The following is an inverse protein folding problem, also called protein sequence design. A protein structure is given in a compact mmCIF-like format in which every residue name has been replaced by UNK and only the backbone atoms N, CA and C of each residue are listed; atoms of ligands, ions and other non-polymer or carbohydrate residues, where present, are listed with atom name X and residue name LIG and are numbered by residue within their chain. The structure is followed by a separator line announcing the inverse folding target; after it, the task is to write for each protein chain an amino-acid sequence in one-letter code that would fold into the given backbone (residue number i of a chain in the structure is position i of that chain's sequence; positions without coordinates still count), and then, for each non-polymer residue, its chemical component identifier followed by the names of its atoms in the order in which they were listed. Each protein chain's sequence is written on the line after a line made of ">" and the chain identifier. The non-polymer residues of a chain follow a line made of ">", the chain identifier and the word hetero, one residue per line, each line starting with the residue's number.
data_IF_516749631567
#
_entry.id   IF_516749631567
#
_cell.length_a   1.000
_cell.length_b   1.000
_cell.length_c   1.000
_cell.angle_alpha   90.00
_cell.angle_beta   90.00
_cell.angle_gamma   90.00
#
_symmetry.space_group_name_H-M   'P 1'
#
loop_
_entity.id
_entity.type
_entity.pdbx_description
1 polymer ?
#
# COMPACT_ATOMS: atom_id res chain seq x y z
N UNK A 1 -13.94 9.51 -25.79
CA UNK A 1 -12.70 8.98 -25.98
C UNK A 1 -11.46 9.94 -26.76
N UNK A 2 -11.10 10.40 -26.24
CA UNK A 2 -9.91 10.86 -26.07
C UNK A 2 -8.18 9.89 -26.62
N UNK A 3 -8.16 10.24 -27.45
CA UNK A 3 -6.99 9.96 -28.17
C UNK A 3 -5.74 9.84 -27.07
N UNK A 4 -4.91 8.81 -26.36
CA UNK A 4 -3.85 8.29 -26.11
C UNK A 4 -2.42 9.80 -26.59
N UNK A 5 -2.65 10.78 -26.07
CA UNK A 5 -1.53 11.50 -26.32
C UNK A 5 -0.15 10.90 -26.31
N UNK A 6 0.44 10.07 -27.15
CA UNK A 6 1.85 9.26 -26.67
C UNK A 6 2.58 10.36 -26.53
N UNK A 7 3.11 10.73 -25.26
CA UNK A 7 4.33 11.35 -25.49
C UNK A 7 5.60 11.23 -26.21
N UNK A 8 5.90 12.50 -27.17
CA UNK A 8 6.90 12.29 -28.06
C UNK A 8 8.48 12.13 -27.35
N UNK A 9 8.82 11.50 -28.20
CA UNK A 9 10.51 11.32 -27.61
C UNK A 9 11.22 12.94 -27.76
N UNK A 10 11.15 13.74 -27.62
CA UNK A 10 11.57 15.42 -28.07
C UNK A 10 11.04 15.93 -26.52
N UNK A 11 10.04 15.35 -25.62
CA UNK A 11 9.58 16.07 -24.94
C UNK A 11 10.70 15.28 -23.66
N UNK A 12 10.81 13.96 -24.07
CA UNK A 12 12.18 13.36 -22.65
C UNK A 12 13.54 14.22 -23.32
N UNK A 13 13.64 14.97 -24.40
CA UNK A 13 14.93 15.60 -24.18
C UNK A 13 15.24 16.60 -23.98
N UNK A 14 14.20 17.21 -23.23
CA UNK A 14 14.34 18.15 -22.57
C UNK A 14 14.02 18.44 -20.89
N UNK A 15 14.07 17.16 -20.43
CA UNK A 15 14.09 16.63 -18.97
C UNK A 15 15.27 16.12 -18.36
N UNK A 16 16.36 17.09 -18.41
CA UNK A 16 17.93 17.04 -17.90
C UNK A 16 18.58 15.69 -17.95
N UNK A 17 19.82 17.15 -18.39
CA UNK A 17 21.32 16.62 -18.71
C UNK A 17 21.91 15.95 -17.83
N UNK A 18 21.42 16.30 -16.28
CA UNK A 18 22.37 16.63 -15.12
C UNK A 18 22.06 15.36 -14.23
N UNK A 19 20.55 14.84 -13.87
CA UNK A 19 20.06 13.97 -12.68
C UNK A 19 20.35 12.98 -12.96
N UNK A 20 20.61 12.15 -11.64
CA UNK A 20 21.00 10.11 -11.82
C UNK A 20 19.38 10.06 -11.56
N UNK A 21 18.26 10.69 -11.99
CA UNK A 21 17.10 10.28 -11.91
C UNK A 21 16.10 10.17 -13.12
N UNK A 22 15.13 8.79 -13.17
CA UNK A 22 14.35 8.28 -14.35
C UNK A 22 13.33 9.07 -14.07
N UNK A 23 12.63 9.43 -15.04
CA UNK A 23 11.66 9.56 -15.06
C UNK A 23 10.65 8.88 -15.22
N UNK A 24 9.40 8.46 -14.77
CA UNK A 24 8.47 7.36 -14.76
C UNK A 24 8.05 6.71 -16.06
N UNK A 25 8.39 5.41 -16.31
CA UNK A 25 7.97 5.02 -17.89
C UNK A 25 6.74 3.72 -17.58
N UNK A 26 5.95 4.03 -18.50
CA UNK A 26 4.56 3.57 -18.28
C UNK A 26 4.60 2.02 -19.45
N UNK A 27 3.82 1.28 -19.35
CA UNK A 27 4.38 -0.22 -20.14
C UNK A 27 2.96 -0.68 -20.10
N UNK A 28 2.38 -1.74 -21.02
CA UNK A 28 1.12 -2.26 -21.25
C UNK A 28 1.37 -3.72 -21.04
N UNK A 29 2.33 -4.03 -20.49
CA UNK A 29 2.57 -5.87 -20.14
C UNK A 29 2.71 -6.52 -19.03
N UNK A 30 1.88 -5.91 -18.48
CA UNK A 30 1.75 -6.43 -16.38
C UNK A 30 1.09 -7.68 -16.19
N UNK A 31 0.57 -8.29 -17.14
CA UNK A 31 -0.24 -9.96 -17.32
C UNK A 31 0.90 -10.71 -16.67
N UNK A 32 2.28 -10.79 -17.02
CA UNK A 32 3.13 -11.74 -16.28
C UNK A 32 3.70 -11.30 -14.69
N UNK A 33 2.92 -11.94 -13.89
CA UNK A 33 3.26 -12.14 -12.44
C UNK A 33 4.82 -12.23 -12.27
N UNK A 34 5.29 -12.75 -12.91
CA UNK A 34 6.67 -13.10 -12.89
C UNK A 34 7.97 -11.46 -13.57
N UNK A 35 7.98 -10.90 -12.77
CA UNK A 35 9.35 -9.89 -13.42
C UNK A 35 10.80 -10.67 -14.33
N UNK A 36 10.32 -10.32 -15.37
CA UNK A 36 11.60 -10.82 -16.62
C UNK A 36 10.92 -11.91 -16.89
N UNK A 37 9.78 -12.66 -16.76
CA UNK A 37 10.06 -14.17 -17.56
C UNK A 37 8.91 -14.17 -18.81
N UNK A 38 8.07 -13.53 -19.59
CA UNK A 38 7.43 -13.83 -20.86
C UNK A 38 8.16 -13.12 -22.06
N UNK A 39 9.21 -12.08 -21.81
CA UNK A 39 9.75 -11.94 -23.22
C UNK A 39 11.46 -11.87 -22.88
N UNK A 40 12.37 -12.57 -23.62
CA UNK A 40 14.54 -12.48 -23.47
C UNK A 40 14.18 -10.75 -23.35
N UNK A 41 13.12 -10.13 -23.05
CA UNK A 41 13.52 -8.43 -23.16
C UNK A 41 14.56 -7.69 -22.43
N UNK A 42 15.55 -7.02 -22.68
CA UNK A 42 15.93 -5.82 -21.79
C UNK A 42 15.05 -5.01 -20.90
N UNK A 43 15.54 -4.87 -19.68
CA UNK A 43 14.44 -4.02 -18.90
C UNK A 43 15.29 -2.84 -19.37
N UNK A 44 14.25 -1.54 -19.66
CA UNK A 44 14.96 -0.61 -19.47
C UNK A 44 15.65 0.70 -19.07
N UNK A 45 17.72 0.02 -19.56
CA UNK A 45 18.37 0.85 -19.33
C UNK A 45 18.71 1.82 -19.27
N UNK A 46 18.49 2.76 -18.32
CA UNK A 46 19.23 4.64 -18.49
C UNK A 46 21.13 4.58 -18.86
N UNK A 47 20.88 5.28 -20.47
CA UNK A 47 22.23 5.03 -21.24
C UNK A 47 22.37 3.30 -20.89
N UNK A 48 23.60 3.03 -20.38
CA UNK A 48 24.14 1.89 -20.79
C UNK A 48 24.67 1.46 -19.13
N UNK A 49 23.85 1.95 -17.92
CA UNK A 49 24.43 2.39 -16.64
C UNK A 49 24.09 1.73 -15.37
N UNK A 50 22.37 1.77 -15.48
CA UNK A 50 21.65 0.99 -14.24
C UNK A 50 20.03 0.68 -14.81
N UNK A 51 19.40 0.32 -14.17
CA UNK A 51 17.81 0.10 -14.52
C UNK A 51 17.47 0.78 -13.03
N UNK A 52 15.97 1.31 -13.44
CA UNK A 52 14.87 2.03 -11.88
C UNK A 52 14.61 1.37 -10.89
N UNK A 53 14.99 1.25 -10.11
CA UNK A 53 14.67 1.24 -8.49
C UNK A 53 13.11 0.36 -8.83
N UNK A 54 12.25 1.05 -8.78
CA UNK A 54 10.85 0.28 -8.62
C UNK A 54 10.16 -0.32 -10.24
N UNK A 55 10.06 -1.47 -9.76
CA UNK A 55 9.40 -2.19 -11.08
C UNK A 55 7.70 -2.87 -10.59
N UNK A 56 6.30 -1.78 -10.60
CA UNK A 56 5.24 -2.18 -10.29
C UNK A 56 4.60 -2.74 -11.22
N UNK A 57 3.99 -3.73 -10.99
CA UNK A 57 2.73 -4.01 -11.79
C UNK A 57 1.60 -4.31 -10.91
N UNK A 58 0.30 -3.52 -11.58
CA UNK A 58 -1.22 -3.21 -11.52
C UNK A 58 -1.69 -4.50 -11.60
N UNK A 59 -1.57 -5.29 -12.33
CA UNK A 59 -2.17 -6.50 -13.06
C UNK A 59 -3.26 -7.02 -11.80
N UNK A 60 -2.96 -7.35 -10.45
CA UNK A 60 -3.71 -7.60 -9.03
C UNK A 60 -4.77 -6.99 -8.55
N UNK A 61 -4.59 -5.41 -8.98
CA UNK A 61 -5.38 -4.38 -8.69
C UNK A 61 -6.54 -4.23 -9.69
N UNK A 62 -6.02 -3.95 -11.23
CA UNK A 62 -7.11 -4.15 -12.13
C UNK A 62 -7.90 -4.63 -13.39
N UNK A 63 -6.50 -6.23 -12.77
CA UNK A 63 -6.65 -7.20 -14.32
C UNK A 63 -6.44 -6.43 -15.17
N UNK A 64 -5.41 -5.31 -15.62
CA UNK A 64 -4.84 -4.66 -16.83
C UNK A 64 -3.50 -5.24 -16.47
N UNK A 65 -3.05 -4.47 -17.49
CA UNK A 65 -1.36 -4.91 -18.00
C UNK A 65 -0.21 -3.76 -17.83
N UNK A 66 -1.18 -2.92 -17.11
CA UNK A 66 -0.49 -1.71 -16.54
C UNK A 66 0.75 -2.04 -15.87
N UNK A 67 2.30 -1.59 -16.52
CA UNK A 67 3.55 -2.18 -15.29
C UNK A 67 4.27 -0.41 -15.52
N UNK A 68 4.84 0.01 -14.31
CA UNK A 68 5.47 1.24 -14.10
C UNK A 68 6.75 1.11 -13.75
N UNK A 69 7.80 1.76 -14.11
CA UNK A 69 8.79 1.91 -13.83
C UNK A 69 9.63 3.19 -12.97
N UNK A 70 9.99 3.22 -12.31
CA UNK A 70 10.22 4.47 -11.62
C UNK A 70 11.48 4.42 -10.72
N UNK A 71 12.55 5.34 -9.94
CA UNK A 71 13.54 5.34 -9.34
C UNK A 71 12.77 5.91 -7.69
N UNK A 72 11.31 6.51 -7.85
CA UNK A 72 10.89 7.19 -6.53
C UNK A 72 9.33 6.42 -6.45
N UNK A 73 8.73 5.96 -5.04
CA UNK A 73 7.37 5.81 -5.04
C UNK A 73 6.60 6.62 -5.04
N UNK A 74 6.97 7.87 -4.85
CA UNK A 74 5.96 9.03 -5.28
C UNK A 74 5.76 9.19 -6.69
N UNK A 75 7.00 9.08 -7.76
CA UNK A 75 6.46 8.83 -9.30
C UNK A 75 5.22 7.86 -9.73
N UNK A 76 5.71 6.37 -9.04
CA UNK A 76 4.63 5.78 -9.11
C UNK A 76 3.20 6.37 -8.73
N UNK A 77 3.11 6.87 -7.73
CA UNK A 77 1.93 7.65 -6.85
C UNK A 77 1.58 8.53 -8.16
N UNK A 78 2.34 9.67 -8.77
CA UNK A 78 1.98 10.19 -9.86
C UNK A 78 1.33 9.50 -10.81
N UNK A 79 2.05 8.65 -10.93
CA UNK A 79 1.20 7.62 -12.27
C UNK A 79 0.13 7.81 -12.14
N UNK A 80 0.09 6.66 -10.77
CA UNK A 80 -1.65 6.16 -10.40
C UNK A 80 -2.43 6.86 -10.05
N UNK A 81 -2.00 7.98 -9.65
CA UNK A 81 -3.24 9.29 -9.05
C UNK A 81 -3.26 10.33 -10.14
N UNK A 82 -2.79 10.58 -10.48
CA UNK A 82 -2.46 10.82 -12.04
C UNK A 82 -1.81 12.55 -11.12
N UNK A 83 -2.58 13.51 -12.61
CA UNK A 83 -2.10 15.27 -12.05
C UNK A 83 -2.43 15.42 -11.25
N UNK A 84 -3.45 15.28 -10.04
CA UNK A 84 -3.91 16.04 -9.11
C UNK A 84 -2.56 15.86 -8.07
N UNK A 85 -2.24 14.49 -7.80
CA UNK A 85 -1.03 13.87 -7.11
C UNK A 85 0.41 14.43 -7.34
N UNK A 86 0.32 14.72 -8.91
CA UNK A 86 1.73 15.03 -9.20
C UNK A 86 1.87 16.85 -9.33
N UNK A 87 0.70 17.62 -8.92
CA UNK A 87 0.79 19.23 -9.12
C UNK A 87 1.15 18.86 -7.81
N UNK A 88 0.51 18.30 -6.46
CA UNK A 88 0.29 18.39 -5.26
C UNK A 88 1.99 18.12 -4.35
N UNK A 89 2.49 17.26 -5.10
CA UNK A 89 3.80 16.75 -4.89
C UNK A 89 4.66 17.91 -5.39
N UNK A 90 4.75 18.51 -6.52
CA UNK A 90 5.53 19.76 -6.75
C UNK A 90 5.38 20.85 -5.88
N UNK A 91 3.85 20.94 -5.68
CA UNK A 91 3.81 22.17 -4.14
C UNK A 91 4.50 22.04 -3.16
N UNK A 92 4.67 20.44 -2.54
CA UNK A 92 5.46 20.26 -1.29
C UNK A 92 6.73 20.38 -1.66
N UNK A 93 7.30 20.19 -2.71
CA UNK A 93 8.60 20.56 -3.29
C UNK A 93 8.92 21.61 -3.06
N UNK A 94 8.25 22.66 -3.81
CA UNK A 94 8.64 23.84 -3.70
C UNK A 94 8.90 24.47 -2.36
N UNK A 95 7.51 24.42 -1.39
CA UNK A 95 7.35 25.02 -0.14
C UNK A 95 8.86 24.03 0.82
N UNK A 96 9.28 23.09 0.07
CA UNK A 96 10.75 22.58 0.84
C UNK A 96 11.65 23.27 0.45
N UNK A 97 11.59 23.43 -1.12
CA UNK A 97 13.01 24.51 -1.04
C UNK A 97 12.98 25.74 -0.57
N UNK A 98 12.30 26.43 -0.25
CA UNK A 98 11.67 27.83 -0.19
C UNK A 98 12.11 27.83 1.13
N UNK A 99 11.48 26.63 2.42
CA UNK A 99 12.08 26.28 3.55
C UNK A 99 13.57 26.70 3.84
N UNK A 100 14.08 26.08 2.83
CA UNK A 100 15.89 25.63 2.74
C UNK A 100 16.47 26.99 2.62
N UNK A 101 15.49 27.96 1.95
CA UNK A 101 16.15 29.90 1.61
C UNK A 101 16.09 30.35 2.99
N UNK A 102 15.52 29.99 3.93
CA UNK A 102 15.28 30.97 5.13
C UNK A 102 16.50 30.39 6.12
N UNK A 103 16.91 31.62 7.01
CA UNK A 103 18.10 31.62 8.01
C UNK A 103 17.43 31.49 9.23
N UNK A 104 17.57 30.59 10.21
CA UNK A 104 17.57 30.15 11.05
C UNK A 104 17.84 31.49 11.88
N UNK A 105 18.87 32.06 11.87
CA UNK A 105 19.43 33.38 12.85
C UNK A 105 18.84 34.85 12.67
N UNK A 106 17.71 34.72 11.58
CA UNK A 106 16.97 35.98 11.24
C UNK A 106 15.55 35.73 11.69
N UNK A 107 14.96 36.97 12.63
CA UNK A 107 14.09 36.72 13.51
C UNK A 107 12.41 36.85 12.56
N UNK A 108 12.96 37.67 10.88
CA UNK A 108 11.56 37.85 10.49
C UNK A 108 11.39 35.98 9.92
N UNK A 109 12.43 35.59 9.73
CA UNK A 109 12.51 33.91 8.66
C UNK A 109 11.92 33.12 10.04
N UNK A 110 12.19 33.35 11.05
CA UNK A 110 11.72 32.34 12.28
C UNK A 110 9.76 32.39 11.63
N UNK A 111 9.54 33.57 11.69
CA UNK A 111 7.80 33.53 11.91
C UNK A 111 7.60 32.85 10.34
N UNK A 112 8.05 33.20 9.03
CA UNK A 112 7.95 32.72 7.66
C UNK A 112 7.98 31.35 7.86
N UNK A 113 9.03 30.60 8.50
CA UNK A 113 9.17 29.34 8.89
C UNK A 113 8.22 28.33 9.40
N UNK A 114 7.48 29.17 10.40
CA UNK A 114 6.56 28.43 11.28
C UNK A 114 5.13 28.20 10.38
N UNK A 115 4.96 29.86 9.21
CA UNK A 115 4.09 29.30 8.58
C UNK A 115 4.33 28.80 7.17
N UNK A 116 5.39 28.22 6.88
CA UNK A 116 6.14 27.23 5.87
C UNK A 116 5.90 25.88 6.34
N UNK A 117 5.68 25.92 7.73
CA UNK A 117 6.04 24.36 8.41
C UNK A 117 4.61 24.13 8.35
N UNK A 118 3.42 25.35 8.88
CA UNK A 118 1.73 24.67 8.82
C UNK A 118 1.62 24.87 7.42
N UNK A 119 2.15 25.62 6.22
CA UNK A 119 1.83 25.11 5.19
C UNK A 119 1.92 23.77 4.44
N UNK A 120 3.33 23.80 4.53
CA UNK A 120 3.70 21.62 4.43
C UNK A 120 3.09 20.62 5.01
N UNK A 121 2.66 20.98 6.33
CA UNK A 121 1.78 20.17 6.52
C UNK A 121 0.37 19.79 6.12
N UNK A 122 -0.42 20.77 5.81
CA UNK A 122 -1.27 20.94 4.82
C UNK A 122 -1.22 20.21 3.54
N UNK A 123 -0.20 20.53 2.80
CA UNK A 123 0.17 20.12 1.15
C UNK A 123 0.35 18.42 1.98
N UNK A 124 0.93 18.05 2.49
CA UNK A 124 1.01 16.38 2.64
C UNK A 124 -0.20 15.84 2.94
N UNK A 125 -0.91 16.78 4.07
CA UNK A 125 -2.35 15.89 4.48
C UNK A 125 -3.34 16.13 3.36
N UNK A 126 -2.40 16.93 2.07
CA UNK A 126 -3.70 16.51 0.96
C UNK A 126 -2.92 15.55 0.11
N UNK A 127 -1.64 15.55 0.23
CA UNK A 127 -1.17 14.18 -0.68
C UNK A 127 -1.94 12.70 -0.23
N UNK A 128 -2.24 12.96 0.94
CA UNK A 128 -2.70 11.55 1.54
C UNK A 128 -3.77 11.47 1.50
N UNK A 129 -4.56 12.47 1.26
CA UNK A 129 -6.03 12.51 0.73
C UNK A 129 -6.17 11.83 -1.09
N UNK A 130 -5.31 12.22 -1.27
CA UNK A 130 -5.24 11.63 -2.70
C UNK A 130 -4.60 10.53 -3.10
N UNK A 131 -3.44 9.71 -2.40
CA UNK A 131 -3.89 8.71 -2.04
C UNK A 131 -4.81 8.09 -1.50
N UNK A 132 -5.50 8.54 -0.64
CA UNK A 132 -6.60 7.44 -0.05
C UNK A 132 -7.59 7.26 -0.68
N UNK A 133 -7.86 7.89 -1.98
CA UNK A 133 -9.21 7.33 -2.33
C UNK A 133 -8.31 6.26 -3.78
N UNK A 134 -7.19 5.82 -3.86
CA UNK A 134 -6.66 4.73 -4.59
C UNK A 134 -6.71 3.69 -3.37
N UNK A 135 -6.05 3.95 -2.31
CA UNK A 135 -6.26 3.38 -0.88
C UNK A 135 -7.28 2.66 -0.91
N UNK A 136 -8.43 2.96 -0.53
CA UNK A 136 -9.96 2.83 -0.66
C UNK A 136 -9.77 1.43 -1.64
N UNK A 137 -9.79 1.92 -3.10
CA UNK A 137 -10.01 1.02 -3.77
C UNK A 137 -9.17 -0.35 -4.04
N UNK A 138 -8.22 -0.42 -3.43
CA UNK A 138 -7.02 -1.13 -2.83
C UNK A 138 -7.06 -2.17 -1.99
N UNK A 139 -8.07 -1.55 -0.76
CA UNK A 139 -7.94 -1.88 0.33
C UNK A 139 -9.76 -2.70 0.23
N UNK A 140 -10.52 -2.59 -0.67
CA UNK A 140 -11.40 -3.75 -1.10
C UNK A 140 -10.64 -4.54 -2.27
N UNK A 141 -9.47 -4.60 -2.48
CA UNK A 141 -9.01 -5.18 -3.55
C UNK A 141 -8.39 -6.48 -2.95
N UNK A 142 -7.55 -6.32 -1.79
CA UNK A 142 -6.86 -6.48 -0.99
C UNK A 142 -7.72 -7.61 -0.04
N UNK A 143 -9.08 -7.28 0.70
CA UNK A 143 -9.96 -7.64 1.08
C UNK A 143 -10.59 -8.74 0.65
N UNK A 144 -10.52 -8.65 -0.58
CA UNK A 144 -11.49 -9.80 -1.78
C UNK A 144 -10.14 -11.02 -1.75
N UNK A 145 -8.93 -10.29 -2.27
CA UNK A 145 -7.95 -11.65 -2.21
C UNK A 145 -7.37 -12.44 -0.51
N UNK A 146 -7.69 -11.90 0.15
CA UNK A 146 -7.91 -12.27 1.86
C UNK A 146 -8.90 -13.37 1.97
N UNK A 147 -9.94 -12.49 2.15
CA UNK A 147 -11.61 -13.44 1.64
C UNK A 147 -11.28 -14.90 0.77
N UNK A 148 -10.60 -14.94 -0.32
CA UNK A 148 -10.66 -16.05 -1.31
C UNK A 148 -9.55 -16.77 -1.11
N UNK A 149 -8.49 -16.37 -0.25
CA UNK A 149 -7.41 -17.88 0.30
C UNK A 149 -8.15 -18.03 1.74
N UNK A 150 -8.87 -17.42 2.32
CA UNK A 150 -9.60 -17.98 3.47
C UNK A 150 -10.70 -18.64 2.87
N UNK A 151 -11.03 -18.92 2.34
CA UNK A 151 -11.93 -19.95 1.31
C UNK A 151 -11.57 -20.99 0.77
N UNK A 152 -9.87 -21.55 0.48
CA UNK A 152 -8.89 -21.58 -0.17
C UNK A 152 -9.01 -22.66 1.04
N UNK A 153 -8.13 -22.38 2.19
CA UNK A 153 -8.16 -22.94 3.28
C UNK A 153 -8.71 -23.14 4.41
N UNK A 154 -10.14 -22.90 4.38
CA UNK A 154 -11.22 -22.83 5.43
C UNK A 154 -11.25 -22.19 6.14
N UNK A 155 -10.19 -21.16 6.32
CA UNK A 155 -10.49 -19.91 7.87
C UNK A 155 -11.86 -19.44 7.79
N UNK A 156 -12.26 -19.31 6.32
CA UNK A 156 -13.62 -19.02 6.27
C UNK A 156 -14.83 -19.22 6.67
N UNK A 157 -14.47 -20.58 7.03
CA UNK A 157 -15.71 -21.77 7.60
C UNK A 157 -15.95 -21.34 9.13
N UNK A 158 -14.76 -21.11 9.76
CA UNK A 158 -15.45 -20.79 11.27
C UNK A 158 -15.71 -19.20 11.30
N UNK A 159 -16.28 -18.05 10.75
CA UNK A 159 -16.18 -16.72 11.14
C UNK A 159 -18.27 -17.22 11.25
N UNK A 160 -18.60 -16.26 12.05
CA UNK A 160 -19.72 -15.80 12.02
C UNK A 160 -20.03 -15.17 10.87
N UNK A 161 -21.94 -15.61 11.07
CA UNK A 161 -22.60 -15.05 9.67
C UNK A 161 -22.30 -12.82 9.50
N UNK A 162 -22.08 -12.90 10.73
CA UNK A 162 -22.06 -11.37 11.05
C UNK A 162 -20.64 -11.11 10.48
N UNK A 163 -19.65 -11.46 10.72
CA UNK A 163 -18.05 -11.42 10.38
C UNK A 163 -18.02 -11.59 8.61
N UNK A 164 -18.64 -12.60 8.20
CA UNK A 164 -18.62 -12.71 6.99
C UNK A 164 -19.29 -11.54 5.76
N UNK A 165 -20.41 -11.01 6.31
CA UNK A 165 -20.96 -10.07 6.26
C UNK A 165 -20.03 -8.69 5.79
N UNK A 166 -19.28 -8.29 7.11
CA UNK A 166 -18.49 -7.67 6.99
C UNK A 166 -17.11 -7.53 6.04
N UNK A 167 -16.68 -8.80 5.90
CA UNK A 167 -15.86 -8.83 4.75
C UNK A 167 -16.69 -9.31 3.47
N UNK A 168 -17.76 -9.20 3.15
CA UNK A 168 -17.99 -9.68 1.94
C UNK A 168 -18.23 -7.60 1.49
N UNK A 169 -18.73 -7.31 2.26
CA UNK A 169 -18.97 -5.73 2.08
C UNK A 169 -17.45 -4.99 2.21
N UNK A 170 -16.73 -5.35 2.68
CA UNK A 170 -15.27 -5.07 2.78
C UNK A 170 -14.30 -5.12 2.25
N UNK A 171 -15.00 -6.29 0.88
CA UNK A 171 -14.67 -6.31 -0.59
C UNK A 171 -15.21 -5.77 -1.80
N UNK A 172 -16.31 -5.38 -1.19
CA UNK A 172 -16.73 -4.61 -2.43
C UNK A 172 -16.41 -2.82 -2.72
N UNK A 173 -15.62 -3.33 -3.97
CA UNK A 173 -14.75 -2.38 -4.78
C UNK A 173 -15.68 -0.60 -5.41
N UNK A 174 -16.98 -1.46 -5.18
CA UNK A 174 -17.64 -0.28 -5.94
C UNK A 174 -18.41 0.82 -4.56
N UNK A 175 -18.12 0.13 -3.61
CA UNK A 175 -18.63 0.81 -2.08
C UNK A 175 -17.97 1.68 -1.62
N UNK A 176 -18.68 2.57 -1.13
CA UNK A 176 -17.58 4.08 -0.72
C UNK A 176 -17.66 3.87 0.74
N UNK A 177 -18.12 3.56 1.61
CA UNK A 177 -18.06 2.95 2.67
C UNK A 177 -16.72 2.57 3.17
N UNK A 178 -16.58 2.97 4.56
CA UNK A 178 -15.11 2.46 5.08
C UNK A 178 -16.14 1.41 6.23
N UNK A 179 -14.72 0.27 6.28
CA UNK A 179 -15.33 -0.95 6.64
C UNK A 179 -15.08 -0.36 8.77
N UNK A 180 -16.71 -0.81 9.22
CA UNK A 180 -16.00 -0.95 10.56
C UNK A 180 -16.42 -1.92 11.59
N UNK A 181 -16.08 -2.98 11.23
CA UNK A 181 -16.45 -4.10 11.56
C UNK A 181 -17.89 -4.55 12.10
N UNK A 182 -18.31 -5.39 13.32
CA UNK A 182 -18.97 -5.56 13.90
C UNK A 182 -19.61 -4.89 14.87
N UNK A 183 -20.61 -3.63 14.52
CA UNK A 183 -21.42 -3.06 15.77
C UNK A 183 -21.85 -3.73 16.69
N UNK A 184 -21.25 -2.81 17.68
CA UNK A 184 -21.86 -3.19 19.60
C UNK A 184 -21.62 -2.51 20.21
N UNK A 185 -22.77 -2.42 21.04
CA UNK A 185 -23.20 -1.30 22.22
C UNK A 185 -21.62 -1.93 23.81
N UNK A 186 -21.39 -0.84 23.63
CA UNK A 186 -20.44 -0.24 24.89
C UNK A 186 -20.54 0.33 26.16
N UNK A 187 -20.20 -0.01 27.39
CA UNK A 187 -20.34 1.53 28.26
C UNK A 187 -19.34 1.79 28.22
N UNK A 188 -19.57 3.89 28.13
CA UNK A 188 -18.02 4.09 28.36
C UNK A 188 -18.57 5.29 29.23
N UNK A 189 -17.32 5.71 30.26
CA UNK A 189 -17.73 6.58 31.19
C UNK A 189 -16.37 8.03 30.47
N UNK A 190 -17.18 8.96 30.75
CA UNK A 190 -16.94 10.52 30.84
C UNK A 190 -16.84 10.87 32.37
N UNK A 191 -15.37 11.39 33.07
CA UNK A 191 -15.50 11.70 34.44
C UNK A 191 -15.86 13.28 33.98
N UNK A 192 -16.70 13.36 34.72
CA UNK A 192 -17.17 14.87 35.06
C UNK A 192 -16.05 15.81 36.01
N UNK A 193 -16.09 17.29 35.51
CA UNK A 193 -15.42 18.38 36.35
C UNK A 193 -15.45 18.18 37.69
N UNK A 194 -17.09 17.64 38.39
CA UNK A 194 -16.78 17.46 39.55
C UNK A 194 -16.43 16.13 40.98
N UNK A 195 -15.64 15.74 39.62
CA UNK A 195 -15.32 14.62 40.04
C UNK A 195 -16.12 13.31 39.82
N UNK A 196 -17.63 13.55 39.60
CA UNK A 196 -18.08 12.60 39.16
C UNK A 196 -17.98 11.55 37.70
N UNK A 197 -18.37 10.43 37.91
CA UNK A 197 -18.79 9.66 36.41
C UNK A 197 -19.78 9.31 35.75
N UNK A 198 -19.89 9.77 34.69
CA UNK A 198 -20.93 9.33 33.57
C UNK A 198 -20.87 8.53 32.72
N UNK A 199 -21.76 7.62 33.12
CA UNK A 199 -21.65 5.83 32.13
C UNK A 199 -22.87 6.34 30.86
N UNK A 200 -22.20 6.31 29.77
CA UNK A 200 -23.46 6.47 28.53
C UNK A 200 -23.23 4.99 27.60
N UNK A 201 -23.92 4.39 26.99
CA UNK A 201 -23.83 3.81 25.88
C UNK A 201 -23.19 4.12 24.50
N UNK A 202 -22.25 3.55 24.18
CA UNK A 202 -21.86 3.97 22.67
C UNK A 202 -21.66 2.91 21.63
N UNK A 203 -21.54 2.70 20.48
CA UNK A 203 -22.04 1.61 19.29
C UNK A 203 -20.49 1.94 19.02
N UNK A 204 -19.61 0.80 19.10
CA UNK A 204 -18.18 1.07 18.42
C UNK A 204 -18.06 -0.30 17.51
N UNK A 205 -17.15 -0.07 16.46
CA UNK A 205 -16.84 -0.98 15.96
C UNK A 205 -15.81 -2.33 16.53
N UNK A 206 -16.28 -3.15 16.33
CA UNK A 206 -15.19 -4.40 16.62
C UNK A 206 -15.04 -5.81 15.43
N UNK A 207 -13.51 -5.75 15.58
CA UNK A 207 -12.85 -7.06 15.28
C UNK A 207 -12.44 -7.80 15.48
N UNK A 208 -13.48 -8.99 15.63
CA UNK A 208 -12.37 -10.22 16.37
C UNK A 208 -12.32 -11.48 15.72
N UNK A 209 -12.26 -11.64 14.29
CA UNK A 209 -11.69 -12.99 14.02
C UNK A 209 -10.18 -13.24 13.93
N UNK A 210 -9.87 -14.14 14.52
CA UNK A 210 -8.35 -14.77 14.23
C UNK A 210 -8.02 -15.07 13.19
N UNK A 211 -8.91 -15.94 12.32
CA UNK A 211 -8.56 -16.52 11.23
C UNK A 211 -8.53 -15.14 10.24
N UNK A 212 -9.47 -14.33 9.79
CA UNK A 212 -9.61 -13.80 8.77
C UNK A 212 -9.06 -12.37 8.95
N UNK A 213 -8.14 -11.40 9.07
CA UNK A 213 -8.26 -9.85 8.59
C UNK A 213 -9.15 -9.26 8.07
N UNK A 214 -9.66 -7.97 9.17
CA UNK A 214 -10.15 -7.05 8.02
C UNK A 214 -8.94 -5.81 7.59
N UNK A 215 -9.34 -5.93 6.64
CA UNK A 215 -8.15 -4.53 5.82
C UNK A 215 -8.90 -3.15 6.07
N UNK A 216 -8.24 -2.35 6.27
CA UNK A 216 -8.71 -0.87 6.31
C UNK A 216 -7.53 -0.07 6.08
N UNK A 217 -8.07 0.84 5.68
CA UNK A 217 -7.04 2.11 5.68
C UNK A 217 -7.18 3.20 6.58
N UNK A 218 -6.13 4.25 6.64
CA UNK A 218 -6.28 5.13 7.67
C UNK A 218 -6.94 6.36 7.12
N UNK A 219 -7.13 6.66 6.07
CA UNK A 219 -7.77 7.46 5.68
C UNK A 219 -9.41 7.58 5.99
N UNK A 220 -9.90 6.56 5.98
CA UNK A 220 -10.97 6.31 6.00
C UNK A 220 -11.88 6.76 7.45
N UNK A 221 -10.49 7.02 8.22
CA UNK A 221 -11.64 7.61 9.55
C UNK A 221 -10.79 8.80 10.69
N UNK A 222 -11.20 9.31 11.30
CA UNK A 222 -10.61 9.78 11.86
C UNK A 222 -9.34 10.51 12.48
N UNK A 223 -8.59 11.37 11.69
CA UNK A 223 -9.47 12.75 11.90
C UNK A 223 -9.82 13.05 10.57
N UNK A 224 -9.66 12.13 9.44
CA UNK A 224 -9.90 12.70 8.27
C UNK A 224 -11.80 12.61 7.76
N UNK A 225 -12.29 11.38 8.65
CA UNK A 225 -13.51 11.36 8.09
C UNK A 225 -14.09 10.86 9.49
N UNK A 226 -15.46 11.29 9.80
CA UNK A 226 -16.43 10.80 10.88
C UNK A 226 -16.65 9.17 11.25
N UNK A 227 -15.95 8.56 10.96
CA UNK A 227 -16.20 7.19 10.58
C UNK A 227 -15.61 6.54 11.61
N UNK A 228 -16.05 5.67 12.69
CA UNK A 228 -15.20 5.10 13.56
C UNK A 228 -14.67 4.25 13.26
N UNK A 229 -13.12 3.88 13.71
CA UNK A 229 -12.04 2.92 13.27
C UNK A 229 -12.43 1.56 14.00
N UNK A 230 -12.77 0.66 13.66
CA UNK A 230 -12.94 -0.65 14.05
C UNK A 230 -11.81 -1.02 15.06
N UNK A 231 -12.15 -1.35 16.35
CA UNK A 231 -10.97 -2.09 17.40
C UNK A 231 -10.69 -3.51 16.82
N UNK A 232 -10.05 -3.94 17.30
CA UNK A 232 -9.37 -5.22 17.16
C UNK A 232 -9.42 -5.73 18.89
N UNK A 233 -10.05 -6.90 18.66
CA UNK A 233 -10.15 -7.79 19.83
C UNK A 233 -9.95 -8.82 19.56
N UNK A 234 -8.87 -9.31 19.81
CA UNK A 234 -8.43 -10.80 20.10
C UNK A 234 -8.27 -11.44 21.40
N UNK A 235 -8.26 -12.57 21.82
CA UNK A 235 -8.12 -13.59 22.80
C UNK A 235 -6.80 -14.00 22.61
N UNK A 236 -5.35 -14.01 23.46
CA UNK A 236 -4.46 -14.03 23.52
C UNK A 236 -4.41 -14.88 24.75
N UNK A 237 -3.71 -16.61 24.26
CA UNK A 237 -3.83 -17.45 25.13
C UNK A 237 -1.97 -17.62 25.09
N UNK A 238 -1.85 -17.65 26.18
CA UNK A 238 -0.10 -17.93 26.67
C UNK A 238 -0.02 -18.59 27.96
N UNK A 239 0.73 -19.69 27.54
CA UNK A 239 0.92 -21.37 28.28
C UNK A 239 2.37 -20.45 29.22
N UNK A 240 1.84 -20.59 30.55
CA UNK A 240 3.05 -20.20 31.44
C UNK A 240 4.38 -21.01 31.44
N UNK A 241 5.07 -20.97 32.30
CA UNK A 241 6.65 -21.35 32.15
C UNK A 241 6.65 -22.68 32.77
N UNK A 242 5.32 -23.35 33.35
CA UNK A 242 4.88 -24.28 33.91
C UNK A 242 4.87 -25.39 33.14
N UNK A 243 4.38 -25.13 31.83
CA UNK A 243 3.98 -25.84 30.77
C UNK A 243 2.51 -26.32 30.74
N UNK A 244 1.80 -25.57 32.29
CA UNK A 244 0.58 -26.44 32.92
C UNK A 244 -0.77 -25.39 32.84
N UNK A 245 -0.37 -24.27 33.37
CA UNK A 245 -1.32 -23.17 33.33
C UNK A 245 -1.46 -22.35 31.54
N UNK A 246 -2.77 -22.47 30.94
CA UNK A 246 -2.96 -21.51 30.04
C UNK A 246 -3.71 -19.80 30.45
N UNK A 247 -3.16 -19.08 30.17
CA UNK A 247 -3.96 -17.70 30.68
C UNK A 247 -4.33 -16.71 29.71
N UNK A 248 -5.56 -16.96 29.78
CA UNK A 248 -5.85 -16.26 28.23
C UNK A 248 -6.35 -14.87 28.51
N UNK A 249 -6.00 -13.76 27.88
CA UNK A 249 -6.57 -12.31 27.97
C UNK A 249 -7.07 -12.15 26.78
N UNK A 250 -7.97 -10.55 27.08
CA UNK A 250 -8.69 -10.09 26.05
C UNK A 250 -7.85 -8.88 25.41
N UNK A 251 -7.30 -8.74 24.25
CA UNK A 251 -6.47 -7.53 23.96
C UNK A 251 -7.39 -6.95 22.89
N UNK A 252 -7.77 -5.67 23.71
CA UNK A 252 -8.73 -4.83 22.40
C UNK A 252 -7.93 -3.47 21.97
N UNK A 253 -6.92 -3.58 22.44
CA UNK A 253 -5.52 -2.20 21.52
C UNK A 253 -5.18 -2.46 20.56
N UNK A 254 -4.67 -3.57 20.70
CA UNK A 254 -3.59 -4.22 19.53
C UNK A 254 -4.45 -4.49 18.44
N UNK A 255 -3.57 -4.24 17.14
CA UNK A 255 -3.97 -4.23 15.74
C UNK A 255 -3.94 -5.57 15.39
N UNK A 256 -3.81 -6.61 16.11
CA UNK A 256 -3.27 -7.88 15.68
C UNK A 256 -4.05 -8.53 14.27
N UNK A 257 -5.37 -8.41 14.22
CA UNK A 257 -6.44 -8.72 13.05
C UNK A 257 -6.81 -7.72 12.50
N UNK A 258 -6.20 -6.87 12.28
CA UNK A 258 -6.58 -5.50 11.39
C UNK A 258 -5.20 -5.26 10.26
N UNK A 259 -5.24 -5.40 9.26
CA UNK A 259 -4.80 -5.55 7.79
C UNK A 259 -4.22 -3.99 7.72
N UNK A 260 -3.70 -3.18 8.47
CA UNK A 260 -3.77 -1.27 8.20
C UNK A 260 -3.30 -1.04 6.82
N UNK A 261 -3.78 -0.50 5.59
CA UNK A 261 -2.98 0.37 4.62
C UNK A 261 -3.04 2.03 5.24
N UNK A 262 -1.35 2.28 5.12
CA UNK A 262 -1.15 4.03 5.32
C UNK A 262 -0.75 4.08 4.29
N UNK A 263 -1.36 6.02 4.08
CA UNK A 263 -1.57 6.33 3.36
C UNK A 263 -0.63 7.81 3.04
N UNK A 264 0.26 7.80 4.60
CA UNK A 264 1.05 9.22 4.46
C UNK A 264 2.56 9.21 4.12
N UNK A 265 3.11 8.29 3.91
CA UNK A 265 4.21 7.74 2.70
C UNK A 265 3.89 6.91 1.81
N UNK A 266 4.16 7.22 0.69
CA UNK A 266 4.19 6.46 -1.22
C UNK A 266 4.65 4.96 -0.51
N UNK A 267 6.22 4.86 -0.06
CA UNK A 267 6.88 3.82 0.48
C UNK A 267 5.66 2.63 0.90
N UNK A 268 5.73 3.30 2.02
CA UNK A 268 4.95 2.04 2.93
C UNK A 268 3.82 1.70 2.74
N UNK A 269 2.72 2.55 1.45
CA UNK A 269 1.81 2.63 1.03
C UNK A 269 1.74 1.36 0.07
N UNK A 270 3.03 1.34 -0.84
CA UNK A 270 3.24 0.11 -2.01
C UNK A 270 3.89 -1.27 -1.99
N UNK A 271 4.27 -0.91 -0.54
CA UNK A 271 4.83 -2.05 0.20
C UNK A 271 3.58 -2.63 0.97
N UNK A 272 2.79 -2.24 1.62
CA UNK A 272 1.96 -2.61 2.09
C UNK A 272 0.86 -3.85 1.41
N UNK A 273 0.58 -2.67 -0.19
CA UNK A 273 -0.45 -3.23 -1.43
C UNK A 273 0.70 -4.65 -1.65
N UNK A 274 1.84 -4.47 -2.01
CA UNK A 274 2.38 -6.01 -2.12
C UNK A 274 2.62 -6.94 -1.05
N UNK A 275 2.39 -6.40 -0.14
CA UNK A 275 2.14 -7.87 1.07
C UNK A 275 0.72 -8.06 0.85
N UNK A 276 -0.28 -7.54 1.09
CA UNK A 276 -1.41 -7.72 0.70
C UNK A 276 -2.03 -8.52 -0.93
N UNK A 277 -1.04 -8.30 -1.71
CA UNK A 277 -0.92 -9.44 -2.87
C UNK A 277 -1.79 -8.00 -3.86
N UNK A 278 -2.16 -6.62 -3.70
CA UNK A 278 -3.31 -5.94 -4.74
C UNK A 278 -2.12 -5.53 -5.49
N UNK A 279 -0.63 -5.39 -5.32
CA UNK A 279 0.20 -4.83 -6.20
C UNK A 279 1.30 -6.20 -6.37
N UNK A 280 1.76 -6.42 -7.50
CA UNK A 280 3.40 -7.19 -7.91
C UNK A 280 4.19 -5.72 -7.92
N UNK A 281 5.67 -5.82 -6.79
CA UNK A 281 6.33 -4.89 -6.74
C UNK A 281 7.87 -5.43 -6.27
N UNK A 282 8.92 -5.17 -7.47
CA UNK A 282 10.14 -5.39 -7.12
C UNK A 282 11.22 -4.20 -6.46
N UNK A 283 12.07 -4.25 -6.07
CA UNK A 283 13.33 -3.18 -5.67
C UNK A 283 14.11 -3.46 -6.18
N UNK A 284 14.89 -2.94 -6.63
CA UNK A 284 16.12 -2.64 -7.25
C UNK A 284 17.57 -1.76 -6.59
N UNK A 285 18.66 -2.19 -6.59
CA UNK A 285 19.95 -1.26 -6.46
C UNK A 285 19.35 0.10 -7.38
N UNK A 286 19.73 1.12 -6.34
CA UNK A 286 19.44 2.18 -6.84
C UNK A 286 21.53 2.64 -7.62
N UNK A 287 22.18 1.33 -7.62
CA UNK A 287 23.63 1.47 -7.96
C UNK A 287 23.77 0.35 -8.91
N UNK A 288 24.63 0.78 -10.32
CA UNK A 288 25.09 -0.12 -10.74
C UNK A 288 26.03 -1.41 -9.95
N UNK A 289 25.43 -2.59 -10.17
CA UNK A 289 26.30 -3.94 -9.76
C UNK A 289 28.27 -3.62 -10.08
N UNK A 290 28.75 -2.82 -9.05
CA UNK A 290 29.90 -2.70 -9.33
C UNK A 290 30.80 -4.74 -10.06
N UNK A 291 31.49 -4.36 -11.00
CA UNK A 291 32.08 -5.44 -11.61
C UNK A 291 32.80 -6.32 -10.96
N UNK A 292 32.90 -6.58 -9.29
CA UNK A 292 33.35 -7.60 -8.79
C UNK A 292 32.20 -8.50 -8.30
N UNK A 293 30.58 -7.75 -8.54
CA UNK A 293 29.32 -8.32 -7.80
C UNK A 293 28.56 -8.93 -9.36
N UNK A 294 29.03 -8.71 -10.44
CA UNK A 294 28.60 -8.64 -11.38
C UNK A 294 28.31 -10.57 -12.22
N UNK A 295 28.89 -11.09 -11.37
CA UNK A 295 28.94 -12.33 -11.44
C UNK A 295 28.01 -13.28 -10.36
N UNK A 296 27.91 -12.72 -9.07
CA UNK A 296 27.03 -13.09 -8.19
C UNK A 296 25.70 -12.51 -8.83
N UNK A 297 25.52 -11.32 -9.10
CA UNK A 297 24.16 -10.61 -9.58
C UNK A 297 23.67 -11.35 -10.68
N UNK A 298 24.55 -11.98 -11.53
CA UNK A 298 23.79 -12.93 -12.95
C UNK A 298 23.81 -14.19 -12.44
N UNK A 299 24.15 -14.57 -11.45
CA UNK A 299 24.28 -15.89 -11.05
C UNK A 299 22.71 -16.03 -10.36
N UNK A 300 22.02 -14.91 -9.66
CA UNK A 300 20.94 -14.55 -8.80
C UNK A 300 20.03 -14.35 -10.09
N UNK A 301 20.02 -14.03 -10.45
CA UNK A 301 19.26 -12.86 -11.91
C UNK A 301 18.82 -14.80 -12.57
N UNK A 302 19.42 -15.28 -12.80
CA UNK A 302 19.45 -16.65 -13.95
C UNK A 302 18.84 -17.63 -12.81
N UNK A 303 18.83 -18.03 -11.49
CA UNK A 303 18.37 -18.60 -10.30
C UNK A 303 16.91 -18.20 -10.47
N UNK A 304 16.84 -16.84 -10.38
CA UNK A 304 15.47 -16.44 -10.22
C UNK A 304 14.45 -16.42 -11.70
N UNK A 305 15.10 -16.57 -12.72
CA UNK A 305 14.32 -16.58 -14.00
C UNK A 305 14.07 -18.39 -14.13
N UNK A 306 15.09 -18.91 -13.86
CA UNK A 306 14.72 -20.73 -14.07
C UNK A 306 13.72 -21.15 -13.35
N UNK A 307 13.92 -20.69 -11.59
CA UNK A 307 12.42 -20.53 -10.79
C UNK A 307 11.29 -20.13 -11.53
N UNK A 308 11.11 -18.71 -11.98
CA UNK A 308 9.83 -18.48 -12.96
C UNK A 308 9.24 -19.63 -14.09
N UNK A 309 10.71 -19.49 -14.83
CA UNK A 309 10.11 -20.79 -15.61
C UNK A 309 10.01 -22.06 -15.73
N UNK A 310 10.39 -22.66 -14.09
CA UNK A 310 9.69 -23.73 -13.13
C UNK A 310 8.34 -23.79 -12.94
N UNK A 311 8.11 -22.64 -12.43
CA UNK A 311 6.76 -21.91 -12.23
C UNK A 311 6.02 -22.30 -13.30
N UNK A 312 6.15 -21.49 -14.47
CA UNK A 312 4.97 -21.34 -15.85
C UNK A 312 4.64 -22.66 -16.27
N UNK A 313 6.12 -23.39 -16.15
CA UNK A 313 5.55 -24.87 -16.82
C UNK A 313 5.10 -25.68 -16.30
N UNK A 314 4.91 -25.54 -15.16
CA UNK A 314 3.44 -26.30 -13.62
C UNK A 314 2.56 -25.71 -14.49
N UNK A 315 2.09 -24.67 -14.27
CA UNK A 315 0.94 -23.97 -14.71
C UNK A 315 0.14 -23.96 -15.96
N UNK A 316 1.28 -24.58 -16.90
CA UNK A 316 0.85 -25.18 -18.31
C UNK A 316 0.65 -27.00 -18.01
N UNK A 317 0.99 -27.20 -16.79
CA UNK A 317 0.65 -28.43 -16.70
C UNK A 317 -0.78 -29.28 -16.28
N UNK A 318 -0.87 -28.30 -15.22
CA UNK A 318 -2.13 -28.17 -14.70
C UNK A 318 -3.25 -28.44 -15.75
N UNK A 319 -3.24 -27.22 -16.23
CA UNK A 319 -3.95 -26.55 -17.21
C UNK A 319 -4.33 -27.95 -18.21
N UNK A 320 -4.00 -28.72 -18.38
CA UNK A 320 -3.95 -29.83 -19.38
C UNK A 320 -4.51 -31.06 -18.81
N UNK A 321 -5.14 -31.10 -18.10
CA UNK A 321 -5.82 -32.37 -17.23
C UNK A 321 -7.07 -32.17 -17.64
N UNK A 322 -7.55 -33.16 -19.01
CA UNK A 322 -9.20 -33.29 -18.99
C UNK A 322 -9.46 -34.14 -17.84
N UNK A 323 -10.62 -32.87 -17.51
CA UNK A 323 -11.49 -33.32 -16.49
C UNK A 323 -12.15 -34.62 -16.78
N UNK A 324 -12.07 -35.57 -16.09
CA UNK A 324 -12.88 -36.81 -15.61
C UNK A 324 -13.89 -36.70 -14.77
#
# INVERSE_FOLDING_TARGET
>A
MSAEQLANPEDYWVLHPDYDHIPPLVTQDGDVDAVGTAHGRTIPMIGTIRPPVYDVSLHPFDGGNTRIYADDADEIMAVICGKPYRDQLNRCHQLSDDYQLLNDDNDPDRSKRLEADGQFALEVGLLSYIRGSFAHKARAVAQRIINEKAREDGAWDNLSDEEKDVLTRAADTESDTAPVGVLEEAEATEANPDGTTDTFTVTRGVWRSNDVPLVINEIDYFPWQEIPRPLSSTTVTTTAEDGETEQTFQDTISELNLAVIPVDDSHDLLFRLRELGVINMAIRPDYAVSEPFRDWYADFTQRRVERNRQKAATKDNDTNQPEA
#
